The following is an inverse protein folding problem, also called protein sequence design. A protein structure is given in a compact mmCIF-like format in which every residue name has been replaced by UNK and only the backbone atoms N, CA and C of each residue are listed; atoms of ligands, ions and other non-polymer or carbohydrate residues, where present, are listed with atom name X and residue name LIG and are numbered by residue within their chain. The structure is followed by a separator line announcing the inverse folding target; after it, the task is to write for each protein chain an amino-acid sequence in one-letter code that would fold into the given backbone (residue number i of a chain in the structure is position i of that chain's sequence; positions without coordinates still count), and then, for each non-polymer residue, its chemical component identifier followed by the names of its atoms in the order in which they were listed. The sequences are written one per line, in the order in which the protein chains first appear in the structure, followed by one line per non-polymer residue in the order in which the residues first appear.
data_IF_482420031439
#
_entry.id   IF_482420031439
#
_cell.length_a   1.000
_cell.length_b   1.000
_cell.length_c   1.000
_cell.angle_alpha   90.00
_cell.angle_beta   90.00
_cell.angle_gamma   90.00
#
_symmetry.space_group_name_H-M   'P 1'
#
loop_
_entity.id
_entity.type
_entity.pdbx_description
1 polymer ?
#
# COMPACT_ATOMS: atom_id res chain seq x y z
N UNK A 1 -18.87 -13.63 -9.64
CA UNK A 1 -17.84 -14.99 -9.37
C UNK A 1 -16.65 -13.91 -8.69
N UNK A 2 -16.11 -15.15 -7.70
CA UNK A 2 -14.81 -14.42 -6.52
C UNK A 2 -13.46 -14.01 -7.56
N UNK A 3 -12.78 -13.09 -7.22
CA UNK A 3 -11.46 -13.20 -7.96
C UNK A 3 -10.64 -14.10 -8.04
N UNK A 4 -10.80 -14.96 -6.55
CA UNK A 4 -9.97 -16.26 -6.47
C UNK A 4 -10.22 -16.96 -7.91
N UNK A 5 -11.32 -17.87 -7.90
CA UNK A 5 -12.35 -18.27 -9.05
C UNK A 5 -11.37 -17.60 -10.36
N UNK A 6 -11.69 -16.26 -11.14
CA UNK A 6 -11.17 -15.36 -12.32
C UNK A 6 -9.81 -16.34 -11.98
N UNK A 7 -8.94 -15.79 -10.68
CA UNK A 7 -7.40 -15.70 -11.03
C UNK A 7 -6.75 -17.61 -11.12
N UNK A 8 -7.60 -18.69 -10.50
CA UNK A 8 -7.57 -19.78 -10.81
C UNK A 8 -7.69 -20.24 -12.51
N UNK A 9 -8.71 -19.96 -12.80
CA UNK A 9 -9.06 -19.77 -14.21
C UNK A 9 -7.88 -19.21 -15.31
N UNK A 10 -7.53 -18.40 -14.79
CA UNK A 10 -6.76 -17.72 -15.80
C UNK A 10 -5.04 -18.17 -15.92
N UNK A 11 -5.04 -19.24 -14.55
CA UNK A 11 -3.34 -19.41 -14.27
C UNK A 11 -3.94 -21.24 -14.96
N UNK A 12 -4.92 -21.52 -14.71
CA UNK A 12 -4.32 -22.64 -16.11
C UNK A 12 -4.83 -22.59 -17.33
N UNK A 13 -5.70 -21.13 -17.51
CA UNK A 13 -5.42 -20.88 -19.04
C UNK A 13 -4.32 -21.10 -19.54
N UNK A 14 -2.85 -20.01 -18.43
CA UNK A 14 -1.66 -19.69 -18.89
C UNK A 14 -0.62 -21.25 -18.80
N UNK A 15 -1.20 -21.91 -17.92
CA UNK A 15 -0.45 -23.17 -17.89
C UNK A 15 -0.70 -23.81 -19.58
N UNK A 16 -1.88 -24.07 -19.97
CA UNK A 16 -2.43 -24.96 -20.65
C UNK A 16 -1.98 -23.93 -22.42
N UNK A 17 -1.76 -23.11 -22.07
CA UNK A 17 -1.08 -22.35 -23.47
C UNK A 17 0.47 -22.10 -23.44
N UNK A 18 0.88 -22.38 -22.27
CA UNK A 18 2.42 -22.49 -22.37
C UNK A 18 2.58 -24.27 -22.26
N UNK A 19 2.12 -24.98 -22.45
CA UNK A 19 2.24 -26.48 -22.67
C UNK A 19 1.39 -26.62 -24.39
N UNK A 20 1.53 -26.32 -25.10
CA UNK A 20 0.89 -26.74 -26.91
C UNK A 20 0.78 -28.37 -26.83
N UNK A 21 1.64 -29.06 -26.59
CA UNK A 21 2.04 -30.32 -26.90
C UNK A 21 1.51 -30.67 -25.80
N UNK A 22 0.61 -30.18 -24.80
CA UNK A 22 0.41 -31.27 -23.79
C UNK A 22 1.55 -32.37 -22.68
N UNK A 23 2.31 -31.43 -22.86
CA UNK A 23 3.30 -32.74 -22.32
C UNK A 23 3.71 -32.60 -20.48
N UNK A 24 2.96 -31.51 -19.97
CA UNK A 24 2.72 -31.31 -18.64
C UNK A 24 1.38 -31.93 -17.98
N UNK A 25 0.35 -31.50 -18.91
CA UNK A 25 -1.22 -31.38 -18.32
C UNK A 25 -1.66 -32.25 -19.57
N UNK A 26 -1.67 -33.45 -19.97
CA UNK A 26 -1.68 -34.38 -21.08
C UNK A 26 -3.10 -33.85 -21.69
N UNK A 27 -3.25 -33.93 -22.49
CA UNK A 27 -4.70 -33.92 -23.67
C UNK A 27 -5.63 -34.70 -22.86
N UNK A 28 -5.52 -35.84 -22.29
CA UNK A 28 -6.53 -36.52 -22.11
C UNK A 28 -7.02 -35.86 -20.95
N UNK A 29 -6.05 -35.71 -20.09
CA UNK A 29 -6.44 -34.92 -18.64
C UNK A 29 -7.76 -33.79 -18.67
N UNK A 30 -6.83 -33.01 -19.99
CA UNK A 30 -7.66 -31.45 -20.46
C UNK A 30 -9.29 -32.31 -20.97
N UNK A 31 -8.98 -32.80 -21.76
CA UNK A 31 -10.30 -33.40 -22.37
C UNK A 31 -11.38 -34.01 -21.42
N UNK A 32 -10.71 -35.12 -20.56
CA UNK A 32 -11.91 -35.30 -18.93
C UNK A 32 -12.11 -34.27 -18.38
N UNK A 33 -11.44 -32.92 -18.19
CA UNK A 33 -12.26 -31.69 -17.27
C UNK A 33 -12.56 -31.35 -18.34
N UNK A 34 -13.31 -31.09 -19.47
CA UNK A 34 -13.87 -30.44 -20.02
C UNK A 34 -15.06 -31.61 -20.37
N UNK A 35 -15.11 -33.05 -20.52
CA UNK A 35 -16.08 -33.79 -20.37
C UNK A 35 -16.78 -33.70 -18.90
N UNK A 36 -16.12 -33.72 -17.45
CA UNK A 36 -16.91 -33.53 -16.57
C UNK A 36 -17.18 -31.97 -15.98
N UNK A 37 -16.78 -31.03 -17.10
CA UNK A 37 -17.53 -29.43 -17.06
C UNK A 37 -19.35 -29.92 -17.69
N UNK A 38 -18.86 -30.49 -18.78
CA UNK A 38 -19.93 -30.92 -19.74
C UNK A 38 -21.08 -31.14 -19.14
N UNK A 39 -20.53 -32.33 -18.09
CA UNK A 39 -21.59 -33.16 -17.07
C UNK A 39 -22.51 -32.60 -16.22
N UNK A 40 -21.62 -31.65 -15.86
CA UNK A 40 -22.18 -30.26 -14.47
C UNK A 40 -23.21 -29.43 -14.82
N UNK A 41 -22.84 -29.04 -16.49
CA UNK A 41 -23.84 -27.86 -17.15
C UNK A 41 -24.18 -29.12 -18.21
N UNK A 42 -25.29 -29.88 -18.34
CA UNK A 42 -26.37 -30.21 -19.68
C UNK A 42 -26.26 -29.51 -20.62
N UNK A 43 -25.77 -29.39 -22.11
CA UNK A 43 -26.47 -29.26 -23.02
C UNK A 43 -27.95 -27.75 -23.44
N UNK A 44 -27.13 -26.91 -22.77
CA UNK A 44 -28.17 -25.56 -22.99
C UNK A 44 -26.95 -25.28 -23.74
N UNK A 45 -26.78 -24.13 -24.86
CA UNK A 45 -25.84 -23.58 -25.36
C UNK A 45 -25.16 -22.86 -24.30
N UNK A 46 -24.00 -22.13 -24.06
CA UNK A 46 -23.38 -21.56 -23.37
C UNK A 46 -24.08 -20.15 -23.83
N UNK A 47 -25.33 -20.01 -23.52
CA UNK A 47 -26.36 -18.88 -24.07
C UNK A 47 -26.13 -17.65 -23.42
N UNK A 48 -26.56 -18.27 -21.67
CA UNK A 48 -26.12 -16.94 -20.22
C UNK A 48 -24.55 -17.09 -20.54
N UNK A 49 -24.37 -15.94 -19.27
CA UNK A 49 -23.38 -15.56 -19.24
C UNK A 49 -22.67 -16.63 -17.75
N UNK A 50 -23.91 -17.06 -17.07
CA UNK A 50 -23.54 -17.82 -15.87
C UNK A 50 -23.44 -19.24 -16.45
N UNK A 51 -23.61 -19.68 -17.20
CA UNK A 51 -23.78 -21.27 -17.39
C UNK A 51 -22.02 -21.29 -17.95
N UNK A 52 -21.94 -20.03 -18.93
CA UNK A 52 -20.18 -20.25 -19.10
C UNK A 52 -19.36 -20.15 -17.93
N UNK A 53 -19.86 -19.18 -17.07
CA UNK A 53 -18.95 -19.22 -15.80
C UNK A 53 -19.20 -20.44 -14.98
N UNK A 54 -20.36 -21.38 -14.79
CA UNK A 54 -19.65 -22.26 -14.12
C UNK A 54 -19.27 -23.48 -15.04
N UNK A 55 -19.21 -23.39 -16.02
CA UNK A 55 -18.55 -24.48 -16.96
C UNK A 55 -17.36 -24.33 -17.15
N UNK A 56 -16.44 -22.99 -16.82
CA UNK A 56 -15.23 -22.48 -16.72
C UNK A 56 -14.94 -22.84 -15.59
N UNK A 57 -15.19 -22.73 -13.72
CA UNK A 57 -14.82 -22.94 -12.91
C UNK A 57 -15.11 -24.36 -12.49
N UNK A 58 -15.71 -25.16 -13.23
CA UNK A 58 -16.15 -26.83 -13.14
C UNK A 58 -14.89 -27.60 -13.75
N UNK A 59 -14.67 -26.76 -15.06
CA UNK A 59 -13.30 -27.37 -15.70
C UNK A 59 -12.44 -26.95 -15.06
N UNK A 60 -12.03 -25.66 -14.38
CA UNK A 60 -10.66 -25.16 -13.80
C UNK A 60 -10.46 -25.76 -12.80
N UNK A 61 -11.57 -26.29 -11.62
CA UNK A 61 -11.30 -27.04 -10.67
C UNK A 61 -10.93 -28.72 -10.70
N UNK A 62 -11.28 -28.95 -11.77
CA UNK A 62 -11.22 -30.39 -12.41
C UNK A 62 -9.24 -30.73 -12.77
N UNK A 63 -9.33 -29.48 -13.40
CA UNK A 63 -7.53 -29.46 -13.55
C UNK A 63 -6.63 -29.44 -12.12
N UNK A 64 -7.45 -28.23 -11.50
CA UNK A 64 -7.04 -27.61 -9.90
C UNK A 64 -6.14 -29.04 -9.40
N UNK A 65 -7.38 -30.20 -8.89
CA UNK A 65 -7.49 -31.15 -8.55
C UNK A 65 -6.60 -32.15 -8.95
N UNK A 66 -5.41 -32.32 -10.16
CA UNK A 66 -4.66 -32.88 -11.00
C UNK A 66 -3.19 -31.75 -10.45
N UNK A 67 -3.35 -30.57 -10.61
CA UNK A 67 -2.49 -29.35 -10.17
C UNK A 67 -1.59 -29.79 -9.03
N UNK A 68 -2.74 -29.72 -7.71
CA UNK A 68 -2.79 -29.74 -6.34
C UNK A 68 -1.92 -30.89 -5.99
N UNK A 69 -1.73 -32.13 -7.14
CA UNK A 69 -1.58 -33.97 -6.64
C UNK A 69 -0.02 -33.86 -7.02
N UNK A 70 0.14 -33.68 -8.65
CA UNK A 70 0.91 -33.70 -9.24
C UNK A 70 2.09 -32.68 -9.28
N UNK A 71 1.41 -31.21 -9.01
CA UNK A 71 2.92 -30.53 -9.20
C UNK A 71 1.97 -29.39 -7.90
N UNK A 72 1.87 -29.84 -6.47
CA UNK A 72 1.99 -29.32 -5.34
C UNK A 72 2.10 -27.60 -5.51
N UNK A 73 3.52 -27.57 -5.51
CA UNK A 73 4.41 -25.95 -5.91
C UNK A 73 3.61 -24.79 -6.22
N UNK A 74 3.11 -24.90 -7.31
CA UNK A 74 1.91 -24.40 -8.20
C UNK A 74 1.37 -24.20 -7.79
N UNK A 75 0.10 -24.83 -6.89
CA UNK A 75 -0.76 -24.17 -6.44
C UNK A 75 -0.43 -24.00 -4.72
N UNK A 76 0.53 -24.11 -4.39
CA UNK A 76 0.81 -23.65 -2.56
C UNK A 76 1.62 -21.71 -3.19
N UNK A 77 2.10 -21.90 -4.38
CA UNK A 77 2.59 -20.74 -4.46
C UNK A 77 1.60 -19.58 -4.90
N UNK A 78 0.67 -20.29 -5.96
CA UNK A 78 -0.36 -19.83 -6.08
C UNK A 78 -1.80 -19.13 -4.45
N UNK A 79 -1.71 -20.17 -3.77
CA UNK A 79 -2.38 -19.63 -2.78
C UNK A 79 -1.76 -18.84 -1.53
N UNK A 80 -0.44 -18.85 -1.45
CA UNK A 80 0.38 -17.58 -0.86
C UNK A 80 0.68 -16.79 -1.47
N UNK A 81 0.62 -16.35 -2.72
CA UNK A 81 -0.01 -14.82 -3.76
C UNK A 81 -0.94 -14.49 -3.56
N UNK A 82 -2.43 -15.27 -3.28
CA UNK A 82 -3.54 -14.67 -3.06
C UNK A 82 -4.03 -14.87 -1.38
N UNK A 83 -3.10 -14.91 -0.99
CA UNK A 83 -2.65 -14.39 0.93
C UNK A 83 -2.32 -13.08 0.87
N UNK A 84 -3.76 -12.25 1.56
CA UNK A 84 -3.28 -11.00 1.81
C UNK A 84 -2.96 -10.67 2.79
N UNK A 85 -1.93 -9.69 2.23
CA UNK A 85 -0.85 -8.97 3.05
C UNK A 85 -1.55 -8.64 4.03
N UNK A 86 -0.78 -8.37 5.32
CA UNK A 86 -2.22 -8.07 6.81
C UNK A 86 -1.60 -6.31 7.08
N UNK A 87 -2.67 -5.40 7.18
CA UNK A 87 -1.66 -4.15 6.91
C UNK A 87 -0.55 -3.97 8.08
N UNK A 88 -0.68 -4.71 8.86
CA UNK A 88 0.30 -4.79 10.17
C UNK A 88 1.87 -4.77 10.09
N UNK A 89 2.01 -5.39 8.72
CA UNK A 89 3.34 -5.52 8.25
C UNK A 89 3.88 -4.10 7.80
N UNK A 90 2.89 -3.14 7.06
CA UNK A 90 2.93 -1.59 7.32
C UNK A 90 2.87 -0.97 8.57
N UNK A 91 1.71 -1.13 9.37
CA UNK A 91 1.08 -0.79 10.73
C UNK A 91 2.25 -0.55 11.37
N UNK A 92 2.91 -1.83 12.36
CA UNK A 92 3.67 -1.56 13.15
C UNK A 92 5.11 -0.91 12.94
N UNK A 93 5.90 -1.49 11.91
CA UNK A 93 7.25 -0.35 11.48
C UNK A 93 6.79 0.94 11.25
N UNK A 94 5.70 1.00 10.54
CA UNK A 94 5.62 2.89 10.43
C UNK A 94 5.28 3.50 11.99
N UNK A 95 4.56 3.13 12.77
CA UNK A 95 4.63 3.52 14.14
C UNK A 95 5.88 3.48 14.94
N UNK A 96 6.37 2.11 15.50
CA UNK A 96 7.36 2.13 15.42
C UNK A 96 8.79 3.16 15.08
N UNK A 97 8.61 3.46 13.72
CA UNK A 97 9.68 4.89 13.04
C UNK A 97 9.32 5.64 13.70
N UNK A 98 8.04 5.98 13.99
CA UNK A 98 7.37 7.71 14.29
C UNK A 98 8.07 7.31 15.80
N UNK A 99 7.72 6.44 16.76
CA UNK A 99 7.93 6.28 18.72
C UNK A 99 9.36 6.78 18.48
N UNK A 100 10.36 6.48 17.84
CA UNK A 100 11.81 6.76 17.92
C UNK A 100 11.80 7.87 17.12
N UNK A 101 11.41 8.29 16.37
CA UNK A 101 11.91 9.50 15.40
C UNK A 101 11.53 10.87 16.82
N UNK A 102 13.30 11.28 16.91
CA UNK A 102 13.08 12.38 17.58
C UNK A 102 12.29 13.84 16.77
N UNK A 103 11.05 13.80 17.10
CA UNK A 103 9.97 14.81 16.55
C UNK A 103 10.19 16.29 17.08
N UNK A 104 10.81 16.25 18.01
CA UNK A 104 10.92 17.21 19.17
C UNK A 104 12.57 18.05 19.25
N UNK A 105 13.47 17.63 18.21
CA UNK A 105 14.83 18.04 18.33
C UNK A 105 15.59 17.23 19.73
N UNK A 106 17.33 17.46 19.72
CA UNK A 106 17.48 17.18 20.81
C UNK A 106 17.70 18.18 22.01
N UNK A 107 17.97 19.48 21.73
CA UNK A 107 17.65 20.39 23.16
C UNK A 107 15.80 20.26 23.42
N UNK A 108 15.58 21.01 24.46
CA UNK A 108 14.12 21.27 24.93
C UNK A 108 13.65 22.53 24.02
N UNK A 109 14.21 22.43 22.68
CA UNK A 109 13.51 23.86 22.36
C UNK A 109 12.90 22.99 20.65
N UNK A 110 12.06 23.42 20.30
CA UNK A 110 10.92 22.61 19.40
C UNK A 110 11.00 23.56 18.15
N UNK A 111 11.91 23.42 17.24
CA UNK A 111 11.80 24.66 16.08
C UNK A 111 10.06 24.75 15.41
N UNK A 112 9.73 25.23 15.48
CA UNK A 112 8.06 25.73 14.76
C UNK A 112 8.40 25.51 13.20
N UNK A 113 9.62 25.96 12.47
CA UNK A 113 9.70 24.94 10.94
C UNK A 113 10.36 24.06 11.33
N UNK A 114 10.11 23.20 12.19
CA UNK A 114 11.31 21.49 11.97
C UNK A 114 10.68 21.02 10.52
N UNK A 115 11.74 20.58 9.80
CA UNK A 115 11.66 19.99 8.66
C UNK A 115 11.48 18.68 8.70
N UNK A 116 11.97 17.82 10.14
CA UNK A 116 11.12 16.74 10.00
C UNK A 116 9.17 16.41 10.07
N UNK A 117 8.98 17.60 10.91
CA UNK A 117 7.17 17.34 11.19
C UNK A 117 6.73 18.15 9.67
N UNK A 118 7.29 19.15 9.17
CA UNK A 118 7.22 19.64 7.59
C UNK A 118 6.78 18.81 6.61
N UNK A 119 7.87 17.41 6.74
CA UNK A 119 8.10 16.54 5.91
C UNK A 119 7.21 15.67 5.73
N UNK A 120 6.58 15.39 7.28
CA UNK A 120 5.77 14.15 7.72
C UNK A 120 4.23 14.57 6.96
N UNK A 121 4.22 16.15 7.36
CA UNK A 121 2.85 16.64 7.22
C UNK A 121 2.24 16.79 5.53
N UNK A 122 4.00 17.28 4.83
CA UNK A 122 3.66 17.34 3.79
C UNK A 122 3.47 15.69 3.04
N UNK A 123 3.63 14.96 3.31
CA UNK A 123 3.70 13.63 3.05
C UNK A 123 2.17 13.11 3.49
N UNK A 124 1.84 13.19 4.34
CA UNK A 124 0.38 12.61 4.90
C UNK A 124 -0.57 13.63 4.25
N UNK A 125 -0.45 14.94 4.18
CA UNK A 125 -1.19 15.53 2.99
C UNK A 125 -1.55 15.42 1.56
N UNK A 126 -0.31 14.84 0.99
CA UNK A 126 0.10 14.14 -0.75
C UNK A 126 -1.04 12.79 -0.19
N UNK A 127 -0.82 11.84 0.40
CA UNK A 127 -1.27 10.89 0.68
C UNK A 127 -2.85 10.82 0.47
N UNK A 128 -3.10 11.51 1.32
CA UNK A 128 -5.23 12.05 1.20
C UNK A 128 -5.46 12.41 0.28
N UNK A 129 -4.19 13.80 -0.35
CA UNK A 129 -4.64 14.62 -2.11
C UNK A 129 -4.88 13.60 -2.91
N UNK A 130 -3.31 12.70 -3.29
CA UNK A 130 -3.75 11.62 -4.14
C UNK A 130 -4.24 10.78 -4.05
N UNK A 131 -5.67 10.55 -2.98
CA UNK A 131 -7.14 9.68 -3.17
C UNK A 131 -8.26 10.65 -3.25
N UNK A 132 -7.82 11.70 -2.38
CA UNK A 132 -9.44 12.40 -2.89
C UNK A 132 -9.75 13.00 -4.33
N UNK A 133 -8.61 13.61 -4.70
CA UNK A 133 -8.30 14.80 -6.05
C UNK A 133 -8.70 13.98 -7.53
N UNK A 134 -7.91 12.68 -7.24
CA UNK A 134 -8.34 12.01 -8.86
C UNK A 134 -9.63 11.91 -8.90
N UNK A 135 -10.89 11.44 -8.19
CA UNK A 135 -12.34 11.47 -8.39
C UNK A 135 -12.93 12.55 -8.60
N UNK A 136 -12.76 13.49 -8.18
CA UNK A 136 -13.14 15.05 -8.22
C UNK A 136 -12.48 15.61 -9.25
N UNK A 137 -11.22 15.43 -9.84
CA UNK A 137 -10.42 16.44 -11.14
C UNK A 137 -11.05 15.73 -12.72
N UNK A 138 -12.02 14.62 -12.32
CA UNK A 138 -12.00 13.28 -13.40
C UNK A 138 -10.78 12.95 -14.31
N UNK A 139 -9.95 13.16 -14.05
CA UNK A 139 -8.43 12.97 -14.46
C UNK A 139 -7.84 11.28 -13.51
N UNK A 140 -7.49 10.52 -14.03
CA UNK A 140 -6.47 9.73 -14.04
C UNK A 140 -5.58 9.88 -13.42
N UNK A 141 -5.06 11.21 -13.29
CA UNK A 141 -3.59 11.94 -12.68
C UNK A 141 -2.92 10.63 -11.87
N UNK A 142 -3.50 9.69 -11.04
CA UNK A 142 -2.66 8.59 -10.71
C UNK A 142 -2.11 7.59 -11.28
N UNK A 143 -1.76 7.87 -12.68
CA UNK A 143 -1.56 6.92 -13.83
C UNK A 143 0.13 7.03 -13.89
N UNK A 144 0.89 7.44 -13.95
CA UNK A 144 2.25 7.51 -14.47
C UNK A 144 2.92 7.75 -13.09
N UNK A 145 2.98 8.14 -11.34
CA UNK A 145 4.01 8.62 -10.80
C UNK A 145 3.59 7.26 -9.45
N UNK A 146 2.09 7.10 -9.69
CA UNK A 146 1.67 5.66 -8.56
C UNK A 146 2.00 4.14 -9.10
N UNK A 147 2.38 4.36 -10.74
CA UNK A 147 3.11 3.38 -11.19
C UNK A 147 4.67 3.11 -10.57
N UNK A 148 5.19 4.32 -10.90
CA UNK A 148 6.37 4.31 -10.41
C UNK A 148 6.96 4.01 -8.80
N UNK A 149 5.68 4.65 -8.27
CA UNK A 149 6.18 4.26 -7.06
C UNK A 149 5.82 2.89 -6.52
N UNK A 150 4.39 2.04 -6.85
CA UNK A 150 4.09 1.30 -6.62
C UNK A 150 5.28 -0.16 -7.10
N UNK A 151 6.01 0.33 -8.88
CA UNK A 151 7.04 -0.71 -8.89
C UNK A 151 8.05 -0.57 -7.69
N UNK A 152 8.52 0.47 -7.25
CA UNK A 152 9.31 0.95 -6.61
C UNK A 152 8.93 -0.52 -5.09
N UNK A 153 7.25 -0.43 -4.90
CA UNK A 153 6.94 -1.06 -3.57
C UNK A 153 7.34 -2.22 -3.93
N UNK A 154 6.91 -2.74 -5.30
CA UNK A 154 7.08 -4.38 -5.76
C UNK A 154 8.41 -4.52 -5.65
N UNK A 155 9.50 -3.78 -6.34
CA UNK A 155 10.76 -4.19 -6.17
C UNK A 155 11.37 -4.60 -4.90
N UNK A 156 11.13 -3.42 -3.54
CA UNK A 156 11.29 -3.75 -2.71
C UNK A 156 10.43 -4.54 -1.91
N UNK A 157 9.28 -4.91 -2.16
CA UNK A 157 8.34 -6.21 -1.61
C UNK A 157 9.14 -7.71 -2.02
N UNK A 158 9.50 -7.58 -3.17
CA UNK A 158 10.18 -8.47 -3.90
C UNK A 158 11.68 -8.67 -3.65
N UNK A 159 12.54 -7.65 -2.61
CA UNK A 159 13.95 -7.63 -2.41
C UNK A 159 13.69 -8.36 -1.18
N UNK A 160 12.89 -7.93 -0.42
CA UNK A 160 12.51 -8.14 1.30
C UNK A 160 11.75 -9.66 0.79
N UNK A 161 11.14 -10.18 0.07
CA UNK A 161 10.49 -11.45 -0.14
C UNK A 161 11.28 -12.51 -0.81
N UNK A 162 12.60 -12.14 -1.36
CA UNK A 162 13.52 -13.10 -1.32
C UNK A 162 14.38 -13.57 -0.43
N UNK A 163 13.99 -13.00 0.64
CA UNK A 163 14.73 -13.58 1.99
C UNK A 163 13.57 -14.47 3.12
N UNK A 164 12.39 -14.47 2.74
CA UNK A 164 11.04 -14.92 3.15
C UNK A 164 10.71 -16.00 2.95
N UNK A 165 10.90 -16.01 1.24
CA UNK A 165 10.25 -17.14 0.16
C UNK A 165 11.13 -18.86 0.72
N UNK A 166 10.54 -19.87 0.59
CA UNK A 166 10.67 -20.98 0.63
C UNK A 166 12.02 -21.09 -0.58
N UNK A 167 13.30 -21.61 0.00
CA UNK A 167 13.95 -22.14 -1.82
C UNK A 167 12.81 -23.15 -2.27
N UNK A 168 12.53 -23.14 -2.91
CA UNK A 168 11.70 -23.87 -3.57
C UNK A 168 12.40 -24.75 -4.48
N UNK A 169 12.54 -26.16 -4.13
CA UNK A 169 13.44 -26.99 -4.95
C UNK A 169 12.57 -26.89 -6.59
N UNK A 170 12.61 -26.37 -7.22
CA UNK A 170 12.02 -26.91 -8.39
C UNK A 170 12.46 -27.82 -9.51
N UNK A 171 11.75 -28.66 -9.84
CA UNK A 171 12.14 -30.06 -10.67
C UNK A 171 13.12 -29.43 -11.53
N UNK A 172 13.65 -30.70 -12.46
CA UNK A 172 14.81 -30.45 -13.42
C UNK A 172 14.29 -29.44 -14.81
N UNK A 173 14.84 -28.99 -15.46
CA UNK A 173 14.95 -27.62 -16.17
C UNK A 173 13.50 -27.18 -16.94
N UNK A 174 13.69 -28.44 -17.69
CA UNK A 174 12.12 -28.26 -18.51
C UNK A 174 10.75 -27.64 -17.37
N UNK A 175 10.61 -28.65 -16.64
CA UNK A 175 9.37 -28.00 -15.63
C UNK A 175 9.41 -26.76 -15.21
N UNK A 176 10.77 -26.15 -14.95
CA UNK A 176 10.79 -24.66 -14.15
C UNK A 176 10.86 -24.21 -15.28
N UNK A 177 11.28 -24.07 -16.55
CA UNK A 177 10.68 -23.09 -17.86
C UNK A 177 9.75 -23.08 -17.94
N UNK A 178 8.59 -24.04 -17.79
CA UNK A 178 7.44 -23.92 -18.45
C UNK A 178 6.63 -23.37 -17.19
N UNK A 179 6.90 -23.52 -16.43
CA UNK A 179 6.78 -22.90 -14.81
C UNK A 179 6.69 -21.22 -14.76
N UNK A 180 7.65 -20.72 -15.41
CA UNK A 180 8.22 -19.78 -15.64
C UNK A 180 7.97 -18.84 -16.66
N UNK A 181 7.39 -19.16 -18.04
CA UNK A 181 6.65 -19.34 -19.00
C UNK A 181 5.00 -19.04 -19.03
N UNK A 182 4.89 -19.94 -18.02
CA UNK A 182 3.14 -19.94 -17.68
C UNK A 182 2.89 -18.64 -16.57
N UNK A 183 3.66 -18.08 -15.34
CA UNK A 183 4.05 -17.01 -14.79
C UNK A 183 3.52 -16.06 -15.44
N UNK A 184 4.79 -15.78 -16.36
CA UNK A 184 4.30 -14.54 -17.19
C UNK A 184 3.08 -14.12 -18.00
N UNK A 185 3.26 -15.60 -18.93
CA UNK A 185 1.70 -15.36 -19.27
C UNK A 185 0.05 -15.05 -18.36
N UNK A 186 0.52 -15.60 -17.22
CA UNK A 186 -0.68 -15.77 -16.28
C UNK A 186 -0.36 -14.32 -15.95
N UNK A 187 0.61 -13.11 -15.63
CA UNK A 187 0.73 -12.27 -15.42
C UNK A 187 0.18 -11.24 -16.17
N UNK A 188 0.51 -11.60 -17.58
CA UNK A 188 -0.10 -10.84 -18.64
C UNK A 188 -2.03 -10.79 -18.80
N UNK A 189 -2.48 -12.03 -18.25
CA UNK A 189 -3.62 -12.19 -18.51
C UNK A 189 -4.67 -11.64 -17.22
N UNK A 190 -3.60 -11.51 -16.27
CA UNK A 190 -4.33 -11.39 -15.11
C UNK A 190 -4.07 -9.95 -14.89
N UNK A 191 -3.09 -9.07 -15.07
CA UNK A 191 -3.10 -7.44 -15.33
C UNK A 191 -4.09 -6.76 -15.33
N UNK A 192 -4.88 -6.89 -16.01
CA UNK A 192 -6.19 -5.63 -16.49
C UNK A 192 -7.07 -6.08 -14.97
N UNK A 193 -7.42 -7.73 -14.88
CA UNK A 193 -8.18 -7.40 -13.46
C UNK A 193 -7.44 -7.24 -12.03
N UNK A 194 -6.44 -7.47 -12.06
CA UNK A 194 -5.48 -7.28 -10.26
C UNK A 194 -5.36 -6.25 -10.74
N UNK A 195 -4.75 -5.28 -11.45
CA UNK A 195 -4.28 -3.84 -11.41
C UNK A 195 -5.16 -2.94 -10.36
N UNK A 196 -6.62 -2.51 -10.62
CA UNK A 196 -6.85 -1.61 -9.42
C UNK A 196 -7.07 -2.31 -8.12
N UNK A 197 -7.05 -3.87 -8.07
CA UNK A 197 -6.59 -4.01 -6.06
C UNK A 197 -5.53 -4.26 -6.13
N UNK A 198 -4.59 -4.08 -6.54
CA UNK A 198 -3.32 -3.68 -6.28
C UNK A 198 -3.41 -2.48 -5.78
N UNK A 199 -3.42 -1.30 -6.53
CA UNK A 199 -3.44 -0.10 -6.52
C UNK A 199 -4.20 0.52 -5.17
N UNK A 200 -5.35 -0.17 -4.69
CA UNK A 200 -5.90 0.15 -4.12
C UNK A 200 -5.48 -0.46 -2.74
N UNK A 201 -4.95 -1.45 -2.48
CA UNK A 201 -4.47 -1.96 -1.14
C UNK A 201 -2.97 -1.29 -0.97
N UNK A 202 -2.33 -0.88 -2.05
CA UNK A 202 -1.14 -0.52 -1.57
C UNK A 202 -1.44 1.53 -1.64
N UNK A 203 -2.64 2.07 -1.52
CA UNK A 203 -3.10 3.12 -1.42
C UNK A 203 -3.45 3.16 0.13
N UNK A 204 -4.44 2.14 0.35
CA UNK A 204 -4.36 1.78 1.89
C UNK A 204 -3.35 1.53 2.72
N UNK A 205 -2.26 0.41 2.32
CA UNK A 205 -1.31 0.40 2.85
C UNK A 205 -0.12 2.07 3.27
N UNK A 206 -0.25 2.90 2.29
CA UNK A 206 0.26 3.79 2.29
C UNK A 206 -0.64 5.10 3.54
N UNK A 207 -1.96 4.87 3.29
CA UNK A 207 -2.66 5.30 3.86
C UNK A 207 -2.67 5.17 5.74
N UNK A 208 -2.98 3.68 6.10
CA UNK A 208 -2.41 3.56 7.31
C UNK A 208 -0.93 3.72 8.16
N UNK A 209 0.31 2.99 6.94
CA UNK A 209 1.61 3.91 7.58
C UNK A 209 1.76 5.02 7.52
N UNK A 210 1.20 5.96 7.10
CA UNK A 210 0.88 7.56 7.24
C UNK A 210 0.10 8.15 8.19
N UNK A 211 -0.31 7.16 8.63
CA UNK A 211 -1.90 7.73 10.15
C UNK A 211 -0.75 7.19 11.11
N UNK A 212 -0.45 5.71 11.02
CA UNK A 212 0.08 5.33 11.90
C UNK A 212 1.96 5.78 12.23
N UNK A 213 2.81 5.86 11.59
CA UNK A 213 3.36 6.90 11.60
C UNK A 213 3.66 8.54 12.13
N UNK A 214 2.17 8.96 11.70
CA UNK A 214 1.66 10.46 12.40
C UNK A 214 1.29 9.58 14.25
N UNK A 215 0.61 8.64 14.24
CA UNK A 215 -0.04 8.63 15.86
C UNK A 215 1.54 8.05 16.42
N UNK A 216 2.54 7.70 16.12
CA UNK A 216 4.20 7.28 16.74
C UNK A 216 4.76 8.35 17.03
N UNK A 217 4.87 9.69 16.28
CA UNK A 217 5.26 10.60 16.43
C UNK A 217 4.73 11.48 17.56
N UNK A 218 2.62 11.86 16.82
CA UNK A 218 2.32 12.03 18.71
C UNK A 218 2.60 11.96 19.70
N UNK A 219 2.52 10.60 19.87
CA UNK A 219 2.46 9.93 21.23
C UNK A 219 4.00 10.20 21.66
N UNK A 220 5.31 9.98 20.88
CA UNK A 220 5.88 10.55 21.39
C UNK A 220 6.14 12.06 21.63
N UNK A 221 5.73 12.60 21.15
CA UNK A 221 5.69 13.94 21.34
C UNK A 221 4.94 14.27 23.06
N UNK A 222 3.69 14.04 23.00
CA UNK A 222 3.26 14.10 24.32
C UNK A 222 3.82 13.07 25.29
N UNK A 223 4.64 11.60 25.41
CA UNK A 223 5.20 11.68 26.48
C UNK A 223 6.49 12.17 26.90
N UNK A 224 6.75 12.44 25.84
CA UNK A 224 8.38 13.76 26.80
C UNK A 224 8.06 15.00 26.94
N UNK A 225 6.81 15.24 26.72
CA UNK A 225 6.26 16.70 26.64
C UNK A 225 5.81 16.91 28.26
N UNK A 226 5.01 15.15 28.82
CA UNK A 226 4.86 15.64 30.16
C UNK A 226 5.50 15.63 31.17
N UNK A 227 7.26 14.76 30.58
CA UNK A 227 8.25 15.04 31.39
C UNK A 227 9.09 16.53 31.41
N UNK A 228 9.05 16.71 30.02
CA UNK A 228 10.32 17.58 29.78
C UNK A 228 9.74 19.15 29.25
N UNK A 229 9.51 20.16 30.19
CA UNK A 229 9.74 21.79 29.25
C UNK A 229 10.26 22.08 27.91
N UNK A 230 9.27 21.73 26.85
CA UNK A 230 9.69 22.00 25.36
C UNK A 230 9.20 23.08 25.25
N UNK A 231 10.17 24.44 24.44
CA UNK A 231 9.89 25.57 24.19
C UNK A 231 9.84 25.49 23.09
N UNK A 232 9.06 26.26 22.43
CA UNK A 232 8.89 26.86 21.06
C UNK A 232 9.73 27.79 20.77
N UNK A 233 10.50 27.78 19.47
CA UNK A 233 11.50 28.74 18.47
C UNK A 233 10.89 28.67 17.13
N UNK A 234 11.39 29.34 16.57
CA UNK A 234 11.72 29.81 15.07
C UNK A 234 12.71 30.12 14.79
N UNK A 235 13.82 29.65 13.39
CA UNK A 235 14.85 30.07 13.19
C UNK A 235 14.99 29.66 11.73
N UNK A 236 15.04 31.23 11.46
CA UNK A 236 15.32 31.14 9.88
C UNK A 236 16.30 32.23 9.07
N UNK A 237 16.97 31.91 8.48
CA UNK A 237 17.88 33.02 7.09
C UNK A 237 17.58 33.63 6.52
N UNK A 238 15.93 32.94 6.20
CA UNK A 238 15.60 33.91 4.81
C UNK A 238 14.44 34.32 5.08
N UNK A 239 13.78 33.66 6.16
CA UNK A 239 11.66 34.34 6.40
C UNK A 239 11.84 35.06 7.29
N UNK A 240 11.62 35.95 7.51
CA UNK A 240 11.23 37.20 8.41
C UNK A 240 10.00 36.63 8.88
N UNK A 241 9.64 37.10 10.62
CA UNK A 241 8.38 36.89 11.38
C UNK A 241 6.80 36.82 10.56
N UNK A 242 6.77 37.96 10.08
CA UNK A 242 5.01 38.13 9.29
C UNK A 242 5.26 36.46 7.99
N UNK A 243 6.37 36.41 7.46
CA UNK A 243 6.60 35.36 6.20
C UNK A 243 6.49 33.99 7.10
N UNK A 244 6.94 33.97 8.47
CA UNK A 244 6.98 32.81 9.16
C UNK A 244 5.10 32.55 9.25
N UNK A 245 4.88 33.77 10.14
CA UNK A 245 3.44 33.50 10.74
C UNK A 245 2.24 33.54 9.67
N UNK A 246 2.63 33.50 8.22
CA UNK A 246 1.42 33.19 6.84
C UNK A 246 1.90 32.22 6.63
N UNK A 247 3.05 31.53 6.76
CA UNK A 247 3.09 30.27 6.32
C UNK A 247 2.69 29.30 8.00
N UNK A 248 2.72 29.71 9.10
CA UNK A 248 2.30 28.93 10.34
C UNK A 248 0.71 28.74 10.50
N UNK A 249 0.25 29.83 10.06
CA UNK A 249 -1.73 30.21 10.10
C UNK A 249 -2.07 29.47 8.94
N UNK A 250 -1.54 29.10 7.54
CA UNK A 250 -1.47 28.51 6.51
C UNK A 250 -1.86 26.86 6.71
N UNK A 251 -1.15 26.75 7.61
CA UNK A 251 -0.79 25.22 7.90
C UNK A 251 -1.76 24.78 9.09
N UNK A 252 -1.14 25.31 10.38
CA UNK A 252 -1.90 25.17 12.07
C UNK A 252 -3.07 26.07 11.88
N UNK A 253 -3.23 27.25 11.18
CA UNK A 253 -4.50 28.08 11.83
C UNK A 253 -6.16 27.07 11.75
N UNK A 254 -6.49 26.34 10.94
CA UNK A 254 -7.42 25.34 10.35
C UNK A 254 -7.58 24.41 12.66
N UNK A 255 -6.32 24.10 12.35
CA UNK A 255 -6.27 23.26 13.85
C UNK A 255 -6.37 24.10 15.22
N UNK A 256 -5.82 25.52 15.37
CA UNK A 256 -6.06 26.56 15.79
C UNK A 256 -7.46 26.95 16.32
N UNK A 257 -8.40 27.04 15.41
CA UNK A 257 -9.61 27.13 15.20
C UNK A 257 -10.46 26.19 15.54
N UNK A 258 -10.16 24.82 15.01
CA UNK A 258 -11.29 23.49 15.60
C UNK A 258 -10.47 23.24 16.96
N UNK A 259 -9.52 23.64 17.99
CA UNK A 259 -9.08 23.65 18.91
C UNK A 259 -9.46 24.55 19.87
N UNK A 260 -10.37 25.72 19.49
CA UNK A 260 -10.64 27.10 20.04
C UNK A 260 -9.21 27.72 20.46
N UNK A 261 -8.36 27.82 20.20
CA UNK A 261 -6.98 28.52 20.63
C UNK A 261 -7.16 29.68 19.30
N UNK A 262 -6.65 30.68 20.20
CA UNK A 262 -6.47 31.87 19.20
C UNK A 262 -4.90 31.80 18.43
N UNK A 263 -4.71 31.72 17.06
CA UNK A 263 -3.75 31.77 16.67
C UNK A 263 -2.43 32.69 17.05
N UNK A 264 -1.42 32.97 17.32
CA UNK A 264 -0.65 34.04 17.96
C UNK A 264 0.00 34.63 16.37
N UNK A 265 -0.58 36.45 16.13
CA UNK A 265 -0.43 37.47 15.90
C UNK A 265 1.34 37.64 15.49
N UNK A 266 1.55 37.79 14.24
CA UNK A 266 2.99 38.02 13.43
C UNK A 266 4.26 38.71 14.81
N UNK A 267 3.43 39.71 15.40
CA UNK A 267 4.14 40.15 16.79
C UNK A 267 4.80 39.08 17.62
N UNK A 268 4.10 38.45 18.23
CA UNK A 268 4.26 37.31 19.16
C UNK A 268 5.34 36.59 18.65
N UNK A 269 5.06 36.27 17.38
CA UNK A 269 6.38 34.93 16.24
C UNK A 269 7.89 35.86 16.41
N UNK A 270 7.69 37.49 16.90
CA UNK A 270 9.10 37.93 16.56
C UNK A 270 9.74 37.74 18.08
N UNK A 271 9.27 37.31 18.64
CA UNK A 271 9.24 37.06 20.54
C UNK A 271 9.77 35.99 20.77
N UNK A 272 9.26 34.84 19.75
CA UNK A 272 9.82 33.47 19.96
C UNK A 272 10.95 32.72 18.70
N UNK A 273 11.49 34.08 17.86
CA UNK A 273 12.06 34.27 17.21
C UNK A 273 13.70 33.87 18.28
N UNK A 274 14.76 32.78 17.80
CA UNK A 274 15.70 32.78 18.82
C UNK A 274 16.79 34.32 18.90
N UNK A 275 17.08 33.91 19.91
CA UNK A 275 17.38 33.14 20.74
C UNK A 275 16.14 33.10 21.80
N UNK A 276 15.10 34.13 21.40
CA UNK A 276 13.79 33.94 22.42
C UNK A 276 13.30 32.79 21.78
N UNK A 277 12.23 32.20 23.03
CA UNK A 277 11.06 31.35 23.38
C UNK A 277 10.28 31.48 24.26
N UNK A 278 9.33 30.03 24.21
CA UNK A 278 7.80 30.28 24.53
C UNK A 278 7.41 28.94 24.83
N UNK A 279 6.35 28.24 25.53
CA UNK A 279 5.46 27.31 25.81
C UNK A 279 5.35 26.56 24.02
N UNK A 280 5.69 25.23 23.90
CA UNK A 280 5.62 24.39 22.97
C UNK A 280 4.44 23.80 23.27
N UNK A 281 3.52 23.84 24.06
CA UNK A 281 2.59 22.92 24.29
C UNK A 281 1.35 23.38 23.11
N UNK A 282 1.04 24.61 23.15
CA UNK A 282 0.20 24.99 22.10
C UNK A 282 0.39 24.78 20.82
N UNK A 283 1.33 24.86 20.32
CA UNK A 283 1.82 23.80 18.85
C UNK A 283 1.50 22.91 18.80
N UNK A 284 2.40 22.19 19.83
CA UNK A 284 2.20 20.77 20.00
C UNK A 284 0.84 20.21 19.99
N UNK A 285 -0.17 20.64 20.34
CA UNK A 285 -1.47 20.32 19.77
C UNK A 285 -1.37 20.83 18.35
N UNK A 286 -1.71 22.11 17.77
CA UNK A 286 -1.94 22.22 16.54
C UNK A 286 -1.02 21.21 15.74
N UNK A 287 -0.21 20.83 15.99
CA UNK A 287 0.86 20.06 15.16
C UNK A 287 -0.19 18.56 15.03
N UNK A 288 -0.51 18.02 16.77
CA UNK A 288 -0.63 16.72 16.54
C UNK A 288 -2.12 16.47 15.25
N UNK A 289 -3.52 17.79 15.59
CA UNK A 289 -4.13 18.02 14.82
C UNK A 289 -4.38 17.63 13.51
N UNK A 290 -3.08 18.61 12.67
CA UNK A 290 -2.69 18.96 11.86
C UNK A 290 -1.97 17.47 10.41
N UNK A 291 -1.46 16.93 11.28
CA UNK A 291 -0.93 15.87 11.00
C UNK A 291 -1.92 14.55 10.38
N UNK A 292 -3.40 14.69 10.25
CA UNK A 292 -4.22 14.10 9.54
C UNK A 292 -5.20 14.68 9.07
#
# INVERSE_FOLDING_TARGET
MNSQQISRILLIQALEQSDPEGRYISHSTRQRATQHARKVVPDEPLSSVESSIQFFTNRAESIWNFLSTSYPMITDSFRGAQATIPFTIMAIPAFAVGLFINGLGTTQRVNLLNFPLLILLLWNMGTYAGTILPPLLGKDLTGPLLRHLAKGFVAVAEWLGKGLWPKMSLPGGAVREWILQSSEQFMHLSWRHWHPVIISRVRFLLHIGSACLALGIILSMYVRGLVLDYQATWESTFLSATQVHTVLNGLLGPAAWLLGFPFPPAEDLVHLQAPGHGSAAPWIHMWALTAF
#
